data_IF_302125533620
#
_entry.id   IF_302125533620
#
_cell.length_a   1.000
_cell.length_b   1.000
_cell.length_c   1.000
_cell.angle_alpha   90.00
_cell.angle_beta   90.00
_cell.angle_gamma   90.00
#
_symmetry.space_group_name_H-M   'P 1'
#
loop_
_entity.id
_entity.type
_entity.pdbx_description
1 polymer ?
#
# COMPACT_ATOMS: atom_id res chain seq x y z
N UNK A 1 -12.87 -30.13 70.32
CA UNK A 1 -12.83 -28.75 69.86
C UNK A 1 -12.08 -28.17 68.35
N UNK A 2 -12.53 -28.67 67.55
CA UNK A 2 -11.33 -29.03 66.36
C UNK A 2 -12.71 -27.37 64.96
N UNK A 3 -11.58 -26.60 65.28
CA UNK A 3 -11.62 -25.33 64.51
C UNK A 3 -11.55 -25.38 63.00
N UNK A 4 -12.61 -26.01 61.89
CA UNK A 4 -11.76 -26.34 60.86
C UNK A 4 -11.85 -24.95 59.75
N UNK A 5 -10.54 -24.25 60.02
CA UNK A 5 -10.03 -23.44 58.81
C UNK A 5 -10.62 -23.28 57.40
N UNK A 6 -11.68 -23.22 56.66
CA UNK A 6 -11.65 -23.14 55.48
C UNK A 6 -10.80 -22.24 54.42
N UNK A 7 -9.96 -22.73 53.86
CA UNK A 7 -9.37 -21.95 52.73
C UNK A 7 -9.54 -21.75 51.67
N UNK A 8 -10.24 -20.55 51.29
CA UNK A 8 -11.57 -20.09 50.10
C UNK A 8 -10.23 -19.81 49.32
N UNK A 9 -9.99 -20.82 48.28
CA UNK A 9 -8.82 -20.46 47.61
C UNK A 9 -9.17 -19.74 46.05
N UNK A 10 -9.24 -18.40 46.30
CA UNK A 10 -9.63 -17.20 45.37
C UNK A 10 -8.98 -17.20 44.22
N UNK A 11 -9.36 -18.48 43.54
CA UNK A 11 -8.31 -18.42 41.77
C UNK A 11 -8.65 -17.22 41.27
N UNK A 12 -8.27 -16.07 41.55
CA UNK A 12 -8.00 -14.91 40.25
C UNK A 12 -7.96 -15.30 39.15
N UNK A 13 -8.96 -15.64 38.32
CA UNK A 13 -7.91 -16.03 37.06
C UNK A 13 -7.78 -14.72 36.33
N UNK A 14 -6.50 -14.01 35.76
CA UNK A 14 -5.80 -13.17 35.03
C UNK A 14 -6.16 -13.94 33.84
N UNK A 15 -7.39 -13.38 32.88
CA UNK A 15 -7.33 -13.37 31.79
C UNK A 15 -6.25 -12.32 31.16
N UNK A 16 -5.05 -12.83 30.97
CA UNK A 16 -4.34 -12.11 29.61
C UNK A 16 -4.93 -12.17 28.49
N UNK A 17 -5.74 -10.95 28.61
CA UNK A 17 -5.63 -10.60 27.16
C UNK A 17 -4.62 -10.49 26.42
N UNK A 18 -4.11 -11.20 25.72
CA UNK A 18 -3.33 -11.49 24.22
C UNK A 18 -3.67 -9.99 23.10
N UNK A 19 -3.38 -8.91 24.03
CA UNK A 19 -3.36 -7.84 22.44
C UNK A 19 -2.59 -8.88 21.49
N UNK A 20 -2.78 -9.46 20.83
CA UNK A 20 -2.12 -9.85 19.59
C UNK A 20 -1.98 -8.63 18.82
N UNK A 21 -0.52 -7.96 18.96
CA UNK A 21 0.06 -7.17 18.40
C UNK A 21 -0.45 -7.72 16.80
N UNK A 22 -1.24 -7.18 16.21
CA UNK A 22 -1.39 -6.89 14.81
C UNK A 22 -0.11 -6.42 14.49
N UNK A 23 0.80 -7.22 14.29
CA UNK A 23 1.88 -6.64 13.21
C UNK A 23 1.56 -6.11 11.88
N UNK A 24 1.39 -4.96 12.02
CA UNK A 24 1.34 -4.10 10.70
C UNK A 24 2.31 -4.83 9.69
N UNK A 25 2.96 -5.68 9.32
CA UNK A 25 3.07 -6.24 8.39
C UNK A 25 2.81 -5.22 7.08
N UNK A 26 3.53 -3.79 6.77
CA UNK A 26 3.47 -3.36 5.64
C UNK A 26 3.44 -4.25 4.53
N UNK A 27 2.61 -4.75 4.22
CA UNK A 27 2.76 -5.94 3.37
C UNK A 27 2.24 -5.48 1.91
N UNK A 28 2.05 -6.53 0.51
CA UNK A 28 2.03 -6.15 -0.33
C UNK A 28 0.42 -5.98 -0.40
N UNK A 29 0.13 -5.00 -1.25
CA UNK A 29 -1.73 -4.27 -1.57
C UNK A 29 -2.14 -5.13 -2.64
N UNK A 30 -3.36 -5.64 -3.00
CA UNK A 30 -3.82 -6.04 -3.80
C UNK A 30 -4.81 -5.57 -4.42
N UNK A 31 -5.74 -5.26 -5.32
CA UNK A 31 -6.84 -5.27 -5.75
C UNK A 31 -7.93 -6.10 -5.10
N UNK A 32 -8.74 -4.97 -4.73
CA UNK A 32 -9.86 -5.72 -3.59
C UNK A 32 -10.65 -6.63 -4.87
N UNK A 33 -11.22 -7.85 -3.47
CA UNK A 33 -11.43 -9.37 -4.05
C UNK A 33 -12.83 -8.68 -4.77
N UNK A 34 -13.41 -9.74 -6.10
CA UNK A 34 -14.14 -9.26 -7.22
C UNK A 34 -14.31 -7.82 -7.62
N UNK A 35 -13.16 -6.84 -7.20
CA UNK A 35 -12.91 -5.65 -8.34
C UNK A 35 -11.46 -5.39 -9.38
N UNK A 36 -11.67 -4.51 -10.38
CA UNK A 36 -10.51 -4.40 -10.70
C UNK A 36 -9.74 -3.13 -9.91
N UNK A 37 -9.80 -2.93 -8.65
CA UNK A 37 -9.52 -1.80 -7.76
C UNK A 37 -8.72 -1.97 -6.99
N UNK A 38 -7.06 -1.66 -6.96
CA UNK A 38 -6.46 -1.76 -5.52
C UNK A 38 -6.63 -0.33 -5.08
N UNK A 39 -6.63 -0.09 -3.74
CA UNK A 39 -6.67 1.07 -2.83
C UNK A 39 -5.34 0.95 -2.31
N UNK A 40 -4.58 1.95 -2.40
CA UNK A 40 -3.80 2.67 -1.21
C UNK A 40 -4.15 3.76 -0.56
N UNK A 41 -4.28 3.59 1.11
CA UNK A 41 -4.32 4.74 1.81
C UNK A 41 -3.01 5.47 1.88
N UNK A 42 -3.04 7.10 2.52
CA UNK A 42 -2.32 7.40 3.06
C UNK A 42 -1.90 8.65 3.58
N UNK A 43 -1.19 8.30 4.50
CA UNK A 43 -1.13 8.95 5.90
C UNK A 43 0.19 9.94 6.32
N UNK A 44 0.15 10.90 7.17
CA UNK A 44 1.29 11.82 7.49
C UNK A 44 1.60 11.02 8.92
N UNK A 45 2.74 10.80 9.37
CA UNK A 45 3.30 10.12 10.51
C UNK A 45 3.41 11.30 11.14
N UNK A 46 4.21 10.87 12.61
CA UNK A 46 4.13 11.70 13.83
C UNK A 46 5.36 12.92 13.16
N UNK A 47 6.16 12.44 12.05
CA UNK A 47 7.38 13.59 12.11
C UNK A 47 6.82 13.94 11.17
N UNK A 48 5.73 14.53 10.75
CA UNK A 48 5.27 14.81 9.32
C UNK A 48 5.72 14.26 7.74
N UNK A 49 5.96 13.20 7.97
CA UNK A 49 6.79 12.41 6.43
C UNK A 49 4.92 11.40 5.84
N UNK A 50 4.97 11.70 4.59
CA UNK A 50 3.95 11.16 4.12
C UNK A 50 4.70 9.04 3.58
N UNK A 51 3.21 8.73 4.23
CA UNK A 51 3.55 7.14 4.82
C UNK A 51 1.74 6.68 3.60
N UNK A 52 2.30 4.91 3.47
CA UNK A 52 1.37 4.32 2.53
C UNK A 52 1.14 3.43 3.29
N UNK A 53 -0.10 3.09 2.61
CA UNK A 53 -0.40 1.34 3.86
C UNK A 53 0.12 0.54 3.28
N UNK A 54 0.17 0.05 2.25
CA UNK A 54 1.46 -0.91 1.72
C UNK A 54 2.90 0.03 1.34
N UNK A 55 3.99 -0.96 0.93
CA UNK A 55 5.05 -0.71 0.45
C UNK A 55 5.29 -0.75 -0.43
N UNK A 56 4.34 -1.94 -1.38
CA UNK A 56 4.37 -2.54 -2.46
C UNK A 56 2.57 -3.01 -2.95
N UNK A 57 2.26 -1.91 -4.03
CA UNK A 57 1.03 -2.64 -4.53
C UNK A 57 1.21 -3.32 -6.15
N UNK A 58 0.34 -4.53 -6.24
CA UNK A 58 0.19 -5.56 -7.25
C UNK A 58 -0.83 -5.76 -7.69
N UNK A 59 -0.26 -5.29 -8.94
CA UNK A 59 -2.08 -5.36 -10.15
C UNK A 59 -1.81 -5.56 -11.38
N UNK A 60 -2.68 -5.97 -12.10
CA UNK A 60 -2.33 -6.56 -13.56
C UNK A 60 -3.07 -5.45 -14.72
N UNK A 61 -2.64 -5.55 -15.60
CA UNK A 61 -3.18 -4.77 -16.86
C UNK A 61 -4.62 -4.88 -16.88
N UNK A 62 -5.37 -3.67 -17.00
CA UNK A 62 -6.72 -3.10 -16.61
C UNK A 62 -6.92 -2.81 -15.65
N UNK A 63 -6.34 -3.17 -14.80
CA UNK A 63 -6.64 -2.56 -12.62
C UNK A 63 -6.00 -1.32 -13.02
N UNK A 64 -7.05 -0.70 -12.24
CA UNK A 64 -6.55 0.57 -11.21
C UNK A 64 -6.45 0.63 -9.95
N UNK A 65 -5.32 1.81 -9.24
CA UNK A 65 -4.79 1.80 -8.09
C UNK A 65 -5.43 3.57 -8.02
N UNK A 66 -6.30 3.43 -6.60
CA UNK A 66 -6.82 4.58 -6.13
C UNK A 66 -6.02 5.10 -5.04
N UNK A 67 -4.96 5.92 -4.84
CA UNK A 67 -4.66 6.87 -3.77
C UNK A 67 -5.41 7.51 -3.05
N UNK A 68 -5.20 7.50 -1.39
CA UNK A 68 -6.61 8.15 -0.88
C UNK A 68 -5.96 8.40 0.40
N UNK A 69 -5.73 9.97 0.51
CA UNK A 69 -5.39 10.60 1.45
C UNK A 69 -5.41 11.81 2.20
N UNK A 70 -4.31 12.86 2.17
CA UNK A 70 -4.71 14.36 2.65
C UNK A 70 -5.06 14.78 1.38
N UNK A 71 -5.67 16.11 1.52
CA UNK A 71 -6.52 16.81 0.37
C UNK A 71 -5.35 17.34 -0.41
N UNK A 72 -4.37 17.52 -0.55
CA UNK A 72 -3.30 17.72 -1.50
C UNK A 72 -1.94 17.10 -1.24
N UNK A 73 -1.23 16.42 -2.08
CA UNK A 73 -0.66 15.02 -2.26
C UNK A 73 0.39 15.01 -3.68
N UNK A 74 1.46 14.61 -4.25
CA UNK A 74 1.69 14.01 -5.39
C UNK A 74 1.91 12.92 -5.14
N UNK A 75 1.93 12.30 -6.27
CA UNK A 75 2.43 10.73 -7.12
C UNK A 75 3.25 11.49 -8.09
N UNK A 76 4.87 11.24 -7.64
CA UNK A 76 5.93 11.38 -8.54
C UNK A 76 6.37 10.32 -8.52
N UNK A 77 7.01 10.13 -9.97
CA UNK A 77 7.64 8.96 -10.86
C UNK A 77 9.32 9.69 -11.25
N UNK A 78 10.25 9.42 -10.62
CA UNK A 78 11.55 9.94 -10.23
C UNK A 78 12.57 9.64 -11.45
N UNK A 79 12.62 8.05 -11.59
CA UNK A 79 13.14 7.44 -12.73
C UNK A 79 12.71 7.40 -14.06
N UNK A 80 11.70 7.18 -14.36
CA UNK A 80 10.38 6.93 -15.59
C UNK A 80 9.48 7.61 -15.12
N UNK A 81 8.71 7.07 -16.17
CA UNK A 81 7.02 7.23 -16.53
C UNK A 81 6.23 6.40 -15.48
N UNK A 82 4.86 7.05 -15.14
CA UNK A 82 4.11 6.06 -14.95
C UNK A 82 3.70 5.10 -15.56
N UNK A 83 2.64 4.16 -15.51
CA UNK A 83 2.15 3.30 -16.38
C UNK A 83 1.14 4.19 -17.15
N UNK A 84 0.75 5.07 -16.88
CA UNK A 84 0.10 6.05 -17.67
C UNK A 84 0.92 6.75 -18.52
N UNK A 85 2.22 6.82 -18.95
CA UNK A 85 3.18 8.03 -19.21
C UNK A 85 3.41 9.06 -18.54
N UNK A 86 2.78 9.69 -17.50
CA UNK A 86 3.09 10.71 -16.81
C UNK A 86 4.63 10.56 -15.92
N UNK A 87 5.08 12.21 -15.54
CA UNK A 87 5.73 12.03 -14.70
C UNK A 87 5.25 12.27 -13.00
N UNK A 88 4.10 12.65 -13.23
CA UNK A 88 3.71 13.07 -11.33
C UNK A 88 1.96 13.26 -11.74
N UNK A 89 1.12 13.38 -10.91
CA UNK A 89 -0.05 13.16 -10.60
C UNK A 89 -0.64 13.36 -9.41
N UNK A 90 -1.05 14.93 -9.21
CA UNK A 90 -1.71 16.02 -8.45
C UNK A 90 -3.12 15.12 -7.81
N UNK A 91 -3.39 15.21 -6.79
CA UNK A 91 -4.13 14.84 -5.98
C UNK A 91 -5.66 16.00 -6.22
N UNK A 92 -7.10 15.58 -6.29
CA UNK A 92 -8.28 16.21 -6.58
C UNK A 92 -8.99 15.30 -5.53
N UNK A 93 -9.15 16.54 -4.28
CA UNK A 93 -9.81 16.31 -2.84
C UNK A 93 -9.27 15.06 -2.46
N UNK A 94 -7.64 14.74 -2.31
CA UNK A 94 -7.29 13.70 -1.38
C UNK A 94 -7.28 11.93 -2.40
N UNK A 95 -7.58 12.37 -3.66
CA UNK A 95 -7.70 11.18 -4.80
C UNK A 95 -6.66 11.62 -5.70
N UNK A 96 -5.76 10.65 -5.73
CA UNK A 96 -5.24 9.85 -7.55
C UNK A 96 -5.63 8.91 -8.05
N UNK A 97 -5.84 8.65 -9.11
CA UNK A 97 -6.43 7.68 -9.68
C UNK A 97 -5.38 6.96 -10.87
N UNK A 98 -4.01 6.07 -10.92
CA UNK A 98 -3.84 5.22 -11.20
C UNK A 98 -4.28 4.02 -12.55
N UNK A 99 -4.64 4.32 -13.76
CA UNK A 99 -5.23 2.81 -14.58
C UNK A 99 -3.84 2.69 -14.93
N UNK A 100 -4.13 1.20 -14.95
CA UNK A 100 -2.77 0.35 -15.80
C UNK A 100 -3.13 0.09 -17.07
N UNK A 101 -2.60 0.51 -18.52
CA UNK A 101 -3.09 -0.10 -19.81
C UNK A 101 -2.83 -1.67 -19.75
N UNK A 102 -4.03 -1.89 -20.82
CA UNK A 102 -4.12 -3.42 -20.99
C UNK A 102 -3.15 -3.62 -21.48
N UNK A 103 -2.52 -2.65 -22.34
CA UNK A 103 -1.22 -3.65 -23.51
C UNK A 103 -0.11 -2.70 -22.86
N UNK A 104 0.40 -2.56 -21.56
CA UNK A 104 1.03 -2.45 -21.13
C UNK A 104 2.80 -2.70 -21.66
N UNK A 105 2.93 -3.94 -21.16
CA UNK A 105 3.73 -5.18 -21.64
C UNK A 105 4.16 -4.84 -22.99
N UNK A 106 3.01 -4.97 -23.92
CA UNK A 106 3.33 -4.52 -25.37
C UNK A 106 4.33 -3.39 -25.69
N UNK A 107 3.49 -2.36 -24.69
CA UNK A 107 4.47 -1.03 -24.78
C UNK A 107 6.02 -0.89 -24.40
N UNK A 108 5.71 -1.17 -23.32
CA UNK A 108 6.96 -1.27 -23.18
C UNK A 108 8.27 -2.25 -23.48
N UNK A 109 7.69 -3.56 -23.82
CA UNK A 109 8.83 -4.68 -24.64
C UNK A 109 9.23 -3.57 -25.76
N UNK A 110 8.42 -2.79 -26.33
CA UNK A 110 8.90 -2.02 -27.50
C UNK A 110 9.90 -1.29 -27.61
N UNK A 111 9.90 0.14 -26.36
CA UNK A 111 10.56 0.65 -26.13
C UNK A 111 12.01 0.18 -25.21
N UNK A 112 11.71 -1.16 -24.45
CA UNK A 112 13.11 -1.32 -24.16
C UNK A 112 14.00 -2.63 -24.87
N UNK A 113 12.89 -3.06 -26.30
CA UNK A 113 13.39 -3.76 -27.48
C UNK A 113 13.71 -5.11 -26.98
N UNK A 114 13.32 -5.72 -25.68
CA UNK A 114 13.04 -7.08 -25.08
C UNK A 114 11.60 -7.79 -24.96
N UNK A 115 11.69 -8.99 -25.20
CA UNK A 115 10.53 -9.65 -25.69
C UNK A 115 10.39 -10.08 -24.11
N UNK A 116 10.72 -10.71 -23.01
CA UNK A 116 10.75 -11.44 -22.28
C UNK A 116 10.78 -10.51 -20.99
N UNK A 117 9.95 -9.41 -20.60
CA UNK A 117 9.61 -8.88 -19.33
C UNK A 117 8.53 -9.66 -18.98
N UNK A 118 9.01 -10.02 -17.69
CA UNK A 118 7.38 -11.05 -16.68
C UNK A 118 7.49 -10.02 -15.94
N UNK A 119 7.40 -8.49 -15.67
CA UNK A 119 6.61 -7.90 -14.08
C UNK A 119 7.60 -6.62 -14.78
N UNK A 120 6.94 -5.65 -14.41
CA UNK A 120 7.13 -4.25 -14.54
C UNK A 120 7.41 -3.41 -13.45
N UNK A 121 8.24 -2.60 -12.62
CA UNK A 121 8.02 -2.42 -11.28
C UNK A 121 8.12 -0.75 -11.28
N UNK A 122 7.53 0.17 -10.57
CA UNK A 122 7.32 1.49 -10.90
C UNK A 122 7.55 2.12 -9.82
N UNK A 123 8.41 2.61 -9.55
CA UNK A 123 8.81 3.63 -8.38
C UNK A 123 8.78 4.94 -8.06
N UNK A 124 7.91 4.88 -6.99
CA UNK A 124 6.81 6.08 -6.97
C UNK A 124 7.52 7.19 -5.50
N UNK A 125 7.02 8.08 -5.49
CA UNK A 125 7.05 9.08 -4.22
C UNK A 125 5.95 9.34 -3.61
N UNK A 126 5.99 9.52 -3.22
CA UNK A 126 4.30 10.51 -2.11
C UNK A 126 5.24 11.88 -1.80
N UNK A 127 4.74 12.91 -1.98
CA UNK A 127 5.31 13.77 -1.90
C UNK A 127 3.81 14.69 -0.99
N UNK A 128 4.39 14.98 0.02
CA UNK A 128 2.99 16.10 1.23
C UNK A 128 4.13 16.89 1.76
N UNK A 129 3.95 18.49 1.74
CA UNK A 129 4.34 19.40 2.17
C UNK A 129 6.22 19.67 2.07
N UNK A 130 6.65 19.55 0.78
CA UNK A 130 7.87 18.82 0.47
C UNK A 130 8.65 17.87 1.19
N UNK A 131 7.80 16.83 1.69
CA UNK A 131 8.46 15.67 2.78
C UNK A 131 7.93 14.40 1.23
N UNK A 132 9.12 13.38 1.20
CA UNK A 132 8.96 12.44 0.25
C UNK A 132 9.00 11.17 0.67
N UNK A 133 8.31 10.18 0.52
CA UNK A 133 8.58 8.48 0.87
C UNK A 133 8.73 7.90 -0.48
N UNK A 134 8.68 6.45 -0.87
CA UNK A 134 9.41 5.57 -2.08
C UNK A 134 8.86 4.73 -1.78
N UNK A 135 7.70 4.16 -2.15
CA UNK A 135 7.12 3.02 -2.09
C UNK A 135 7.33 2.71 -3.56
N UNK A 136 6.46 1.56 -4.00
CA UNK A 136 6.41 0.79 -5.67
C UNK A 136 5.43 -0.08 -5.95
N UNK A 137 4.64 0.15 -6.97
CA UNK A 137 4.13 -0.37 -7.83
C UNK A 137 5.10 -1.47 -8.54
N UNK A 138 3.88 -2.87 -8.42
CA UNK A 138 4.80 -3.97 -9.19
C UNK A 138 3.21 -4.59 -9.97
N UNK A 139 3.49 -4.39 -11.43
CA UNK A 139 2.88 -4.84 -12.85
C UNK A 139 3.08 -6.23 -13.02
N UNK A 140 2.08 -7.55 -12.51
CA UNK A 140 2.64 -8.25 -13.06
C UNK A 140 1.83 -9.24 -14.09
N UNK A 141 2.18 -10.04 -14.69
CA UNK A 141 1.38 -11.12 -15.54
C UNK A 141 0.21 -11.80 -15.29
N UNK A 142 -1.12 -11.94 -15.92
CA UNK A 142 -1.93 -12.76 -15.32
C UNK A 142 -1.66 -14.09 -16.03
#
# INVERSE_FOLDING_TARGET
>A
MHIIKFFVLLALGFLLASCDRIDNKIGEGEALPGTETAIVGLYIDKNGYPQASVEKVKVFPGQKIIFAGPDKFEIIFKDQKSPTGRFEALSENGIVVIEIPRDIFEREQREAKSADIKDLIYRYGIRVNGKITDPEINVGRR
#
